data_IF_339110793977
#
_entry.id   IF_339110793977
#
_cell.length_a   1.000
_cell.length_b   1.000
_cell.length_c   1.000
_cell.angle_alpha   90.00
_cell.angle_beta   90.00
_cell.angle_gamma   90.00
#
_symmetry.space_group_name_H-M   'P 1'
#
loop_
_entity.id
_entity.type
_entity.pdbx_description
1 polymer ?
#
# COMPACT_ATOMS: atom_id res chain seq x y z
N UNK A 1 -8.01 18.79 8.08
CA UNK A 1 -6.87 17.92 7.62
C UNK A 1 -7.71 16.48 7.64
N UNK A 2 -7.92 15.81 6.32
CA UNK A 2 -8.67 14.35 6.72
C UNK A 2 -7.35 13.62 7.42
N UNK A 3 -7.35 12.78 8.79
CA UNK A 3 -6.35 11.81 8.93
C UNK A 3 -7.07 10.21 8.46
N UNK A 4 -5.47 9.78 7.39
CA UNK A 4 -5.09 8.85 7.17
C UNK A 4 -4.74 7.83 8.61
N UNK A 5 -4.71 6.91 8.59
CA UNK A 5 -4.42 6.37 9.58
C UNK A 5 -3.47 4.99 9.04
N UNK A 6 -2.32 4.57 9.22
CA UNK A 6 -1.78 3.33 8.92
C UNK A 6 -1.31 2.46 10.00
N UNK A 7 -2.43 0.96 9.55
CA UNK A 7 -2.73 0.33 10.48
C UNK A 7 -1.77 -1.42 10.06
N UNK A 8 -0.66 -1.92 10.63
CA UNK A 8 0.28 -2.98 10.27
C UNK A 8 -0.91 -4.42 10.36
N UNK A 9 -0.29 -5.46 9.62
CA UNK A 9 -0.97 -6.69 9.83
C UNK A 9 0.20 -7.74 9.40
N UNK A 10 0.29 -8.72 10.19
CA UNK A 10 1.25 -9.63 10.21
C UNK A 10 1.13 -10.60 8.88
N UNK A 11 1.54 -10.86 7.86
CA UNK A 11 0.94 -11.39 6.61
C UNK A 11 -0.49 -11.36 6.03
N UNK A 12 -0.38 -11.86 4.92
CA UNK A 12 -1.99 -11.94 3.91
C UNK A 12 -3.17 -11.91 4.67
N UNK A 13 -3.46 -12.83 5.48
CA UNK A 13 -4.52 -13.15 6.07
C UNK A 13 -4.61 -12.51 7.04
N UNK A 14 -3.94 -11.64 7.69
CA UNK A 14 -4.07 -11.12 8.79
C UNK A 14 -4.66 -9.40 8.37
N UNK A 15 -3.90 -9.14 7.29
CA UNK A 15 -4.03 -8.16 6.39
C UNK A 15 -5.71 -7.68 6.15
N UNK A 16 -5.86 -8.97 5.36
CA UNK A 16 -7.01 -9.03 5.02
C UNK A 16 -8.51 -9.17 5.90
N UNK A 17 -7.93 -9.82 6.86
CA UNK A 17 -9.25 -10.35 8.09
C UNK A 17 -9.09 -8.97 8.51
N UNK A 18 -8.36 -8.20 8.76
CA UNK A 18 -8.35 -6.82 9.97
C UNK A 18 -8.62 -5.56 9.23
N UNK A 19 -8.81 -5.38 7.42
CA UNK A 19 -9.03 -4.95 6.14
C UNK A 19 -11.16 -5.06 6.70
N UNK A 20 -11.12 -6.27 6.54
CA UNK A 20 -12.67 -6.71 6.47
C UNK A 20 -13.21 -5.95 7.75
N UNK A 21 -12.88 -5.93 9.23
CA UNK A 21 -13.22 -5.98 10.45
C UNK A 21 -13.19 -4.28 10.18
N UNK A 22 -12.25 -3.46 9.65
CA UNK A 22 -12.30 -2.22 9.28
C UNK A 22 -13.97 -1.24 8.46
N UNK A 23 -13.66 -2.61 7.23
CA UNK A 23 -15.08 -2.20 6.40
C UNK A 23 -16.32 -2.55 7.08
N UNK A 24 -16.51 -3.58 7.42
CA UNK A 24 -17.79 -3.86 7.83
C UNK A 24 -18.12 -3.39 9.64
N UNK A 25 -17.16 -3.02 10.43
CA UNK A 25 -17.54 -2.51 12.03
C UNK A 25 -17.36 -1.12 11.65
N UNK A 26 -16.19 -0.85 11.40
CA UNK A 26 -15.95 0.60 11.50
C UNK A 26 -16.36 2.12 10.05
N UNK A 27 -16.73 1.00 9.43
CA UNK A 27 -17.33 1.57 8.49
C UNK A 27 -16.50 3.01 6.89
N UNK A 28 -15.64 2.66 7.35
CA UNK A 28 -13.88 3.30 6.77
C UNK A 28 -12.99 2.98 5.50
N UNK A 29 -13.22 3.79 4.55
CA UNK A 29 -12.78 3.28 3.44
C UNK A 29 -11.46 2.84 3.76
N UNK A 30 -10.89 1.96 2.69
CA UNK A 30 -10.15 0.88 3.03
C UNK A 30 -8.73 0.99 1.50
N UNK A 31 -7.38 1.40 2.01
CA UNK A 31 -6.59 0.82 0.66
C UNK A 31 -5.62 0.02 1.23
N UNK A 32 -6.05 -1.59 1.15
CA UNK A 32 -5.03 -2.68 1.49
C UNK A 32 -4.09 -3.16 0.75
N UNK A 33 -2.71 -2.71 1.15
CA UNK A 33 -1.54 -3.19 0.30
C UNK A 33 -1.13 -4.80 0.95
N UNK A 34 -0.67 -5.57 0.17
CA UNK A 34 -0.29 -6.67 0.28
C UNK A 34 0.55 -7.35 -0.75
N UNK A 35 1.89 -7.65 -0.19
CA UNK A 35 3.30 -8.52 -0.70
C UNK A 35 2.57 -9.43 -1.86
N UNK A 36 2.85 -9.02 -3.26
CA UNK A 36 2.72 -10.18 -4.02
C UNK A 36 3.61 -11.82 -4.04
N UNK A 37 4.53 -11.48 -3.27
CA UNK A 37 5.62 -12.15 -3.88
C UNK A 37 5.71 -12.85 -4.93
N UNK A 38 5.63 -12.22 -6.32
CA UNK A 38 6.39 -12.60 -7.42
C UNK A 38 6.30 -11.25 -8.69
N UNK A 39 6.48 -11.57 -9.03
CA UNK A 39 6.38 -10.75 -10.37
C UNK A 39 5.65 -10.48 -11.32
N UNK A 40 4.90 -12.36 -11.83
CA UNK A 40 4.00 -12.75 -12.43
C UNK A 40 2.68 -11.82 -12.53
N UNK A 41 2.26 -11.59 -13.91
CA UNK A 41 0.87 -10.68 -13.45
C UNK A 41 -0.14 -11.48 -13.87
N UNK A 42 -0.17 -12.93 -13.85
CA UNK A 42 -1.11 -13.84 -13.81
C UNK A 42 -1.26 -13.70 -12.08
N UNK A 43 -0.30 -14.22 -12.00
CA UNK A 43 -0.08 -14.83 -10.11
C UNK A 43 -0.83 -13.65 -9.20
N UNK A 44 -0.20 -12.47 -9.83
CA UNK A 44 -0.43 -10.77 -9.51
C UNK A 44 -2.15 -10.67 -9.49
N UNK A 45 -2.81 -10.58 -10.21
CA UNK A 45 -3.97 -10.66 -11.00
C UNK A 45 -4.83 -11.37 -9.94
N UNK A 46 -4.78 -13.12 -10.04
CA UNK A 46 -5.41 -14.06 -9.32
C UNK A 46 -5.48 -13.61 -7.64
N UNK A 47 -4.45 -13.01 -6.96
CA UNK A 47 -4.42 -13.05 -5.71
C UNK A 47 -5.05 -11.45 -5.34
N UNK A 48 -4.90 -10.85 -6.49
CA UNK A 48 -5.94 -9.67 -6.21
C UNK A 48 -7.03 -9.94 -6.04
N UNK A 49 -7.86 -10.44 -6.84
CA UNK A 49 -9.27 -10.84 -7.26
C UNK A 49 -9.63 -11.66 -6.17
N UNK A 50 -9.07 -12.86 -5.75
CA UNK A 50 -9.21 -13.98 -4.58
C UNK A 50 -9.14 -12.53 -3.25
N UNK A 51 -8.51 -12.26 -2.89
CA UNK A 51 -8.57 -11.02 -1.76
C UNK A 51 -9.61 -9.94 -2.01
N UNK A 52 -9.90 -9.74 -2.72
CA UNK A 52 -10.64 -8.74 -3.40
C UNK A 52 -12.33 -9.13 -3.06
N UNK A 53 -12.63 -10.51 -3.69
CA UNK A 53 -13.34 -11.33 -3.72
C UNK A 53 -13.67 -11.32 -2.04
N UNK A 54 -12.80 -11.84 -1.15
CA UNK A 54 -13.08 -11.93 0.52
C UNK A 54 -13.28 -10.81 1.39
N UNK A 55 -13.39 -9.97 0.61
CA UNK A 55 -13.00 -8.82 1.02
C UNK A 55 -14.92 -7.79 0.90
N UNK A 56 -15.51 -8.64 -0.24
CA UNK A 56 -16.70 -7.84 -0.61
C UNK A 56 -17.76 -7.90 0.36
N UNK A 57 -18.43 -9.32 1.00
CA UNK A 57 -19.17 -9.08 1.72
C UNK A 57 -19.10 -8.16 3.07
N UNK A 58 -17.49 -7.82 3.48
CA UNK A 58 -17.43 -7.19 4.73
C UNK A 58 -17.87 -5.46 3.73
N UNK A 59 -18.00 -4.80 2.73
CA UNK A 59 -17.58 -3.86 2.45
C UNK A 59 -18.89 -2.78 2.06
N UNK A 60 -20.33 -3.07 2.36
CA UNK A 60 -21.63 -2.53 1.74
C UNK A 60 -21.31 -1.31 1.96
N UNK A 61 -21.27 -0.48 0.55
CA UNK A 61 -20.88 1.04 0.21
C UNK A 61 -20.03 1.63 0.81
N UNK A 62 -18.76 0.89 1.33
CA UNK A 62 -17.90 1.69 1.77
C UNK A 62 -16.78 1.37 0.52
N UNK A 63 -16.41 2.26 0.26
CA UNK A 63 -14.62 2.36 -0.79
C UNK A 63 -13.68 1.73 -0.69
N UNK A 64 -13.34 0.63 -1.34
CA UNK A 64 -11.83 -0.42 -0.86
C UNK A 64 -11.08 -0.65 -1.96
N UNK A 65 -9.86 -0.46 -1.82
CA UNK A 65 -9.20 -1.37 -3.20
C UNK A 65 -8.16 -2.14 -2.59
N UNK A 66 -7.94 -3.41 -3.30
CA UNK A 66 -6.55 -4.25 -2.96
C UNK A 66 -5.76 -3.98 -3.80
N UNK A 67 -4.51 -3.69 -3.08
CA UNK A 67 -3.37 -2.84 -4.06
C UNK A 67 -2.31 -4.09 -4.24
N UNK A 68 -1.36 -4.76 -4.96
CA UNK A 68 -0.69 -5.91 -5.17
C UNK A 68 0.77 -5.30 -4.72
N UNK A 69 1.57 -5.47 -3.86
CA UNK A 69 2.46 -5.21 -3.84
C UNK A 69 3.94 -5.92 -4.63
N UNK A 70 3.96 -5.85 -5.65
CA UNK A 70 5.55 -6.49 -6.41
C UNK A 70 6.80 -6.49 -6.13
N UNK A 71 7.73 -7.62 -6.21
CA UNK A 71 8.95 -7.20 -5.83
C UNK A 71 9.25 -6.36 -6.02
N UNK A 72 9.20 -5.79 -7.39
CA UNK A 72 10.33 -4.48 -7.62
C UNK A 72 10.19 -2.98 -6.69
N UNK A 73 8.91 -2.89 -6.38
CA UNK A 73 9.32 -1.98 -5.42
C UNK A 73 10.43 -2.50 -3.88
N UNK A 74 10.22 -3.25 -3.33
CA UNK A 74 11.34 -3.35 -2.11
C UNK A 74 12.45 -3.92 -2.93
N UNK A 75 12.82 -3.87 -4.13
CA UNK A 75 13.79 -3.45 -5.12
C UNK A 75 14.85 -1.87 -4.75
N UNK A 76 13.82 -1.22 -5.07
CA UNK A 76 14.00 -0.25 -5.67
C UNK A 76 14.07 0.64 -3.99
N UNK A 77 12.84 0.77 -3.16
CA UNK A 77 13.62 0.71 -2.03
C UNK A 77 14.67 0.12 -1.32
N UNK A 78 15.08 -1.08 -1.67
CA UNK A 78 16.15 -1.74 -0.80
C UNK A 78 17.41 -0.77 -1.41
N UNK A 79 17.41 -0.16 -2.97
CA UNK A 79 18.10 0.46 -3.46
C UNK A 79 18.68 1.96 -2.77
N UNK A 80 17.69 2.70 -2.70
CA UNK A 80 17.33 3.67 -2.41
C UNK A 80 18.28 3.72 -0.61
N UNK A 81 17.70 2.61 -0.05
CA UNK A 81 17.53 2.34 1.81
C UNK A 81 19.41 2.01 1.58
N UNK A 82 20.03 1.08 0.39
CA UNK A 82 21.26 0.99 0.66
C UNK A 82 22.53 2.40 0.51
N UNK A 83 21.83 3.14 -0.79
CA UNK A 83 22.37 4.85 -1.05
C UNK A 83 22.19 5.53 0.26
N UNK A 84 21.03 5.13 1.13
CA UNK A 84 20.50 5.80 2.09
C UNK A 84 21.67 5.39 3.13
N UNK A 85 21.65 4.32 3.53
CA UNK A 85 22.96 3.80 4.77
C UNK A 85 23.97 3.88 4.61
N UNK A 86 24.63 3.99 3.12
CA UNK A 86 26.01 4.64 3.11
C UNK A 86 26.02 6.14 3.37
N UNK A 87 25.06 7.00 3.38
CA UNK A 87 25.01 8.04 3.91
C UNK A 87 24.94 8.77 5.42
N UNK A 88 24.09 7.89 6.04
CA UNK A 88 23.66 7.97 7.21
C UNK A 88 24.10 6.85 8.61
N UNK A 89 24.94 5.97 7.94
CA UNK A 89 25.62 5.03 8.93
C UNK A 89 24.23 4.57 9.46
N UNK A 90 23.72 3.33 8.50
CA UNK A 90 22.26 2.44 9.40
C UNK A 90 21.15 2.87 10.11
N UNK A 91 20.70 4.02 9.60
CA UNK A 91 19.75 4.74 10.35
C UNK A 91 18.66 3.74 9.71
N UNK A 92 17.52 4.06 11.14
CA UNK A 92 16.14 3.38 11.23
C UNK A 92 15.52 3.98 9.65
N UNK A 93 14.16 2.99 9.00
CA UNK A 93 13.62 3.15 8.31
C UNK A 93 13.11 4.37 7.83
N UNK A 94 12.36 5.14 9.37
CA UNK A 94 11.87 6.89 9.16
C UNK A 94 12.53 7.47 8.88
N UNK A 95 13.76 7.65 8.95
CA UNK A 95 14.91 8.23 8.64
C UNK A 95 15.38 8.50 7.57
N UNK A 96 15.50 7.28 6.76
CA UNK A 96 15.53 6.91 5.32
C UNK A 96 14.43 7.10 4.53
N UNK A 97 12.58 7.37 4.77
CA UNK A 97 11.63 7.44 4.06
C UNK A 97 11.48 9.31 3.98
N UNK A 98 12.52 10.16 5.38
CA UNK A 98 12.58 11.36 5.49
C UNK A 98 13.54 12.36 5.25
N UNK A 99 14.51 11.31 4.27
CA UNK A 99 15.74 11.49 3.88
C UNK A 99 15.94 11.57 2.40
N UNK A 100 14.76 10.96 1.73
CA UNK A 100 14.42 10.92 0.07
C UNK A 100 14.49 12.22 -0.23
N UNK A 101 15.22 12.44 -1.45
CA UNK A 101 15.27 13.26 -2.01
C UNK A 101 14.59 13.66 -2.98
N UNK A 102 13.83 14.44 -3.74
CA UNK A 102 12.94 15.36 -4.68
C UNK A 102 13.08 13.76 -5.91
N UNK A 103 14.36 13.24 -6.60
CA UNK A 103 14.27 12.83 -7.71
C UNK A 103 14.23 11.28 -7.15
N UNK A 104 14.54 10.67 -5.76
CA UNK A 104 13.99 9.39 -5.42
C UNK A 104 12.46 9.43 -5.09
N UNK A 105 11.59 10.90 -5.05
CA UNK A 105 10.18 10.76 -4.69
C UNK A 105 9.61 10.72 -6.27
N UNK A 106 10.17 10.92 -6.92
CA UNK A 106 9.39 10.92 -8.39
C UNK A 106 10.33 9.60 -9.11
N UNK A 107 11.01 9.31 -8.69
CA UNK A 107 11.26 7.76 -9.19
C UNK A 107 10.07 7.28 -8.61
N UNK A 108 9.59 7.08 -7.17
CA UNK A 108 8.42 6.01 -6.62
C UNK A 108 7.57 6.65 -7.02
N UNK A 109 7.03 8.15 -7.37
CA UNK A 109 5.47 8.62 -8.12
C UNK A 109 5.48 8.02 -9.50
N UNK A 110 6.54 7.43 -10.34
CA UNK A 110 6.62 7.07 -11.65
C UNK A 110 5.89 5.56 -11.79
N UNK A 111 5.80 4.43 -9.99
CA UNK A 111 5.07 3.01 -10.28
C UNK A 111 3.60 2.99 -10.41
N UNK A 112 3.21 2.28 -10.85
CA UNK A 112 2.08 2.26 -11.45
C UNK A 112 1.36 1.79 -9.81
N UNK A 113 1.88 1.13 -8.83
CA UNK A 113 0.98 1.13 -7.79
C UNK A 113 1.30 2.38 -6.34
N UNK A 114 2.14 3.21 -6.55
CA UNK A 114 2.15 4.18 -6.37
C UNK A 114 0.75 5.39 -6.89
N UNK A 115 0.89 5.22 -8.04
CA UNK A 115 0.24 6.11 -9.14
C UNK A 115 -1.03 5.55 -7.80
N UNK A 116 -1.83 4.38 -8.46
CA UNK A 116 -3.37 3.94 -8.19
C UNK A 116 -3.32 4.51 -7.03
N UNK A 117 -2.36 4.36 -5.79
CA UNK A 117 -2.93 4.51 -4.23
C UNK A 117 -3.20 5.84 -3.79
N UNK A 118 -1.94 6.61 -4.55
CA UNK A 118 -2.72 8.08 -4.71
C UNK A 118 -3.89 8.83 -5.65
N UNK A 119 -4.16 8.12 -5.90
CA UNK A 119 -5.48 8.12 -6.84
C UNK A 119 -6.85 7.74 -6.67
N UNK A 120 -6.66 6.84 -5.72
CA UNK A 120 -7.44 5.67 -4.97
C UNK A 120 -8.02 6.82 -3.49
N UNK A 121 -6.45 7.34 -3.04
CA UNK A 121 -6.85 8.30 -1.63
C UNK A 121 -7.82 9.53 -2.37
N UNK A 122 -6.80 10.06 -3.01
CA UNK A 122 -7.30 11.30 -3.38
C UNK A 122 -9.11 11.41 -3.87
N UNK A 123 -9.47 10.23 -4.46
CA UNK A 123 -10.95 9.92 -5.00
C UNK A 123 -11.36 9.69 -3.58
N UNK A 124 -11.30 8.68 -2.17
CA UNK A 124 -11.79 8.96 -1.16
C UNK A 124 -12.30 10.14 -0.68
N UNK A 125 -11.01 10.86 -0.78
CA UNK A 125 -10.80 12.24 0.22
C UNK A 125 -11.91 13.03 -0.69
N UNK A 126 -12.35 12.56 -2.03
CA UNK A 126 -12.97 14.06 -2.50
C UNK A 126 -14.60 13.65 -2.65
N UNK A 127 -14.84 12.31 -2.22
CA UNK A 127 -16.21 11.75 -2.05
C UNK A 127 -16.57 11.96 -0.94
N UNK A 128 -15.64 12.51 0.40
CA UNK A 128 -16.07 12.63 1.67
C UNK A 128 -15.95 14.04 1.89
N UNK A 129 -15.88 14.92 1.39
CA UNK A 129 -16.13 16.45 1.25
C UNK A 129 -17.18 16.93 0.44
#
# INVERSE_FOLDING_TARGET
>A
MQRTEFVTAHGRYSASSLAGTILSERMRPVALVIDANTTEEGSIQEQAVTITSLLLPASPGVPYKVFMADPTLEAILFQVKTDLETRLANPPVTSVLNSLTTGEIQILQQRSLIQQLTQFLANVVSQAA
#
